data_IF_617838703062
#
_entry.id   IF_617838703062
#
_cell.length_a   1.000
_cell.length_b   1.000
_cell.length_c   1.000
_cell.angle_alpha   90.00
_cell.angle_beta   90.00
_cell.angle_gamma   90.00
#
_symmetry.space_group_name_H-M   'P 1'
#
loop_
_entity.id
_entity.type
_entity.pdbx_description
1 polymer ?
#
# COMPACT_ATOMS: atom_id res chain seq x y z
N UNK A 1 -9.34 17.20 -11.16
CA UNK A 1 -10.44 17.11 -11.81
C UNK A 1 -11.21 16.43 -10.78
N UNK A 2 -12.84 17.29 -10.84
CA UNK A 2 -14.44 16.98 -9.89
C UNK A 2 -15.23 16.75 -11.08
N UNK A 3 -16.44 16.54 -9.94
CA UNK A 3 -18.06 16.50 -10.60
C UNK A 3 -18.42 15.29 -10.84
N UNK A 4 -18.92 14.73 -10.93
CA UNK A 4 -19.76 13.71 -11.21
C UNK A 4 -19.03 13.13 -12.54
N UNK A 5 -18.63 11.52 -12.54
CA UNK A 5 -18.51 10.92 -13.72
C UNK A 5 -19.59 9.29 -13.80
N UNK A 6 -19.61 8.74 -14.73
CA UNK A 6 -20.70 7.49 -15.58
C UNK A 6 -19.48 6.74 -15.58
N UNK A 7 -19.51 5.59 -14.47
CA UNK A 7 -18.97 4.38 -14.15
C UNK A 7 -18.95 3.83 -15.56
N UNK A 8 -18.30 2.98 -16.24
CA UNK A 8 -18.63 2.03 -17.24
C UNK A 8 -18.11 0.57 -16.64
N UNK A 9 -18.37 -0.04 -16.51
CA UNK A 9 -16.98 -1.75 -16.19
C UNK A 9 -17.85 -3.00 -16.45
N UNK A 10 -17.06 -3.77 -16.85
CA UNK A 10 -17.24 -5.47 -16.37
C UNK A 10 -17.11 -5.65 -15.21
N UNK A 11 -16.01 -5.23 -14.51
CA UNK A 11 -16.00 -5.84 -13.45
C UNK A 11 -16.88 -5.56 -12.38
N UNK A 12 -17.12 -6.61 -11.26
CA UNK A 12 -18.09 -7.21 -10.74
C UNK A 12 -18.26 -7.86 -9.21
N UNK A 13 -19.48 -7.60 -8.72
CA UNK A 13 -19.08 -7.98 -6.98
C UNK A 13 -18.26 -7.62 -6.38
N UNK A 14 -17.10 -7.93 -5.58
CA UNK A 14 -16.16 -7.18 -4.49
C UNK A 14 -15.08 -6.82 -5.07
N UNK A 15 -15.20 -6.76 -6.66
CA UNK A 15 -13.92 -6.08 -7.04
C UNK A 15 -14.39 -4.70 -7.54
N UNK A 16 -15.26 -4.85 -7.80
CA UNK A 16 -16.43 -3.56 -8.14
C UNK A 16 -16.13 -2.38 -7.01
N UNK A 17 -16.78 -3.17 -5.79
CA UNK A 17 -16.67 -2.15 -4.71
C UNK A 17 -15.90 -1.72 -4.52
N UNK A 18 -14.39 -2.70 -4.05
CA UNK A 18 -13.28 -2.65 -3.99
C UNK A 18 -12.54 -1.53 -4.73
N UNK A 19 -13.09 -1.22 -6.24
CA UNK A 19 -12.57 -0.35 -7.11
C UNK A 19 -13.24 1.02 -7.01
N UNK A 20 -14.51 0.86 -6.17
CA UNK A 20 -15.17 2.51 -5.97
C UNK A 20 -14.56 2.88 -4.94
N UNK A 21 -14.19 1.68 -3.47
CA UNK A 21 -13.47 2.75 -2.34
C UNK A 21 -12.20 2.92 -2.75
N UNK A 22 -11.18 2.40 -3.98
CA UNK A 22 -10.28 3.18 -4.17
C UNK A 22 -10.28 4.50 -4.56
N UNK A 23 -11.17 4.15 -5.70
CA UNK A 23 -11.45 5.89 -6.64
C UNK A 23 -11.93 7.03 -5.68
N UNK A 24 -12.61 6.53 -4.90
CA UNK A 24 -12.83 7.20 -4.16
C UNK A 24 -12.22 7.78 -2.71
N UNK A 25 -11.50 7.07 -2.42
CA UNK A 25 -10.21 7.27 -1.62
C UNK A 25 -9.20 7.89 -2.50
N UNK A 26 -8.91 8.33 -3.94
CA UNK A 26 -8.36 8.61 -4.91
C UNK A 26 -8.57 10.36 -5.08
N UNK A 27 -9.60 10.45 -5.44
CA UNK A 27 -10.24 11.20 -5.78
C UNK A 27 -11.27 11.97 -5.04
N UNK A 28 -11.20 12.18 -4.27
CA UNK A 28 -12.70 12.47 -3.21
C UNK A 28 -13.78 13.57 -3.78
N UNK A 29 -13.03 14.65 -4.41
CA UNK A 29 -13.70 15.27 -5.51
C UNK A 29 -14.88 14.95 -6.88
N UNK A 30 -14.88 13.55 -7.60
CA UNK A 30 -15.13 12.73 -8.16
C UNK A 30 -16.34 12.07 -7.17
N UNK A 31 -17.26 12.08 -8.28
CA UNK A 31 -18.76 11.41 -7.50
C UNK A 31 -19.50 10.32 -8.54
N UNK A 32 -19.80 9.32 -8.39
CA UNK A 32 -19.88 8.03 -9.50
C UNK A 32 -21.79 8.69 -9.62
N UNK A 33 -22.63 8.97 -10.80
CA UNK A 33 -23.75 9.60 -11.38
C UNK A 33 -24.29 8.77 -12.41
N UNK A 34 -25.05 7.91 -12.66
CA UNK A 34 -25.59 7.33 -13.77
C UNK A 34 -25.98 8.36 -15.11
N UNK A 35 -26.57 9.74 -15.08
CA UNK A 35 -26.74 10.53 -16.05
C UNK A 35 -25.58 11.57 -16.31
N UNK A 36 -24.23 11.72 -15.57
CA UNK A 36 -23.12 11.94 -15.43
C UNK A 36 -22.66 11.81 -17.22
N UNK A 37 -22.40 13.31 -17.92
CA UNK A 37 -21.93 13.11 -19.52
C UNK A 37 -20.30 12.60 -19.69
N UNK A 38 -19.66 12.95 -18.29
CA UNK A 38 -17.96 12.27 -18.61
C UNK A 38 -18.12 10.92 -18.09
N UNK A 39 -17.34 10.31 -18.43
CA UNK A 39 -17.32 8.83 -18.28
C UNK A 39 -16.07 7.98 -17.78
N UNK A 40 -16.28 7.24 -16.69
CA UNK A 40 -15.09 6.74 -16.75
C UNK A 40 -15.58 4.94 -17.03
N UNK A 41 -14.62 4.49 -18.00
CA UNK A 41 -14.20 3.35 -18.22
C UNK A 41 -13.65 2.53 -18.07
N UNK A 42 -14.05 1.45 -17.09
CA UNK A 42 -12.74 0.09 -17.14
C UNK A 42 -13.57 -1.08 -17.50
N UNK A 43 -12.22 -1.63 -17.89
CA UNK A 43 -12.25 -2.95 -18.45
C UNK A 43 -11.27 -4.13 -18.05
N UNK A 44 -11.85 -5.45 -17.75
CA UNK A 44 -10.56 -6.38 -17.74
C UNK A 44 -10.78 -7.04 -19.12
N UNK A 45 -9.91 -7.07 -19.81
CA UNK A 45 -9.78 -8.01 -21.00
C UNK A 45 -8.94 -9.32 -20.64
N UNK A 46 -9.29 -10.38 -21.59
CA UNK A 46 -8.81 -11.35 -21.75
C UNK A 46 -7.02 -11.37 -22.48
N UNK A 47 -7.06 -10.64 -23.50
CA UNK A 47 -5.67 -10.41 -24.39
C UNK A 47 -5.13 -9.30 -22.95
N UNK A 48 -3.66 -9.89 -23.14
CA UNK A 48 -2.59 -8.90 -22.64
C UNK A 48 -1.88 -8.05 -23.39
N UNK A 49 -2.41 -7.18 -23.41
CA UNK A 49 -1.58 -6.05 -24.47
C UNK A 49 -0.42 -5.78 -24.27
N UNK A 50 0.17 -5.87 -22.88
CA UNK A 50 1.30 -5.57 -22.17
C UNK A 50 2.46 -6.34 -21.73
N UNK A 51 1.73 -7.68 -22.04
CA UNK A 51 2.82 -9.02 -21.60
C UNK A 51 3.19 -8.85 -20.19
N UNK A 52 2.07 -8.18 -19.67
CA UNK A 52 2.54 -8.62 -17.64
C UNK A 52 0.99 -8.24 -17.09
N UNK A 53 0.72 -8.81 -15.84
CA UNK A 53 -0.47 -8.99 -15.80
C UNK A 53 -1.14 -7.70 -14.85
N UNK A 54 0.22 -6.94 -14.45
CA UNK A 54 0.13 -5.77 -13.60
C UNK A 54 0.21 -4.65 -14.81
N UNK A 55 0.08 -4.75 -16.01
CA UNK A 55 0.40 -4.15 -17.65
C UNK A 55 -1.04 -3.20 -17.55
N UNK A 56 -1.20 -2.32 -17.79
CA UNK A 56 -2.75 -1.68 -18.38
C UNK A 56 -2.49 -0.40 -19.47
N UNK A 57 -3.58 0.04 -19.99
CA UNK A 57 -3.54 0.97 -21.05
C UNK A 57 -4.25 1.82 -20.22
N UNK A 58 -3.93 3.27 -20.21
CA UNK A 58 -4.82 4.38 -19.79
C UNK A 58 -4.74 5.61 -20.83
N UNK A 59 -6.22 5.97 -21.13
CA UNK A 59 -6.33 6.75 -22.41
C UNK A 59 -7.60 8.21 -21.54
N UNK A 60 -6.79 9.30 -21.91
CA UNK A 60 -7.56 10.71 -20.85
C UNK A 60 -8.08 11.19 -22.32
N UNK A 61 -9.44 11.89 -22.30
CA UNK A 61 -9.72 12.47 -23.04
C UNK A 61 -10.41 13.45 -22.15
N UNK A 62 -11.19 14.77 -22.97
CA UNK A 62 -12.15 15.91 -22.32
C UNK A 62 -13.57 14.96 -21.95
N UNK A 63 -13.66 14.15 -22.46
CA UNK A 63 -14.91 13.33 -21.68
C UNK A 63 -15.04 11.68 -21.23
N UNK A 64 -13.44 11.35 -21.17
CA UNK A 64 -13.56 10.14 -20.70
C UNK A 64 -12.45 9.60 -20.06
N UNK A 65 -12.16 8.88 -19.02
CA UNK A 65 -11.42 8.53 -18.91
C UNK A 65 -11.49 6.26 -19.23
N UNK A 66 -10.54 6.01 -19.84
CA UNK A 66 -10.30 4.99 -20.50
C UNK A 66 -9.59 4.02 -19.72
N UNK A 67 -9.63 3.03 -18.77
CA UNK A 67 -8.31 2.37 -18.17
C UNK A 67 -8.61 1.07 -19.02
N UNK A 68 -7.95 -0.01 -19.50
CA UNK A 68 -7.99 -1.30 -19.72
C UNK A 68 -6.52 -2.39 -19.05
N UNK A 69 -7.01 -3.36 -18.24
CA UNK A 69 -6.24 -4.05 -17.82
C UNK A 69 -6.74 -5.75 -18.02
N UNK A 70 -5.77 -6.82 -17.80
CA UNK A 70 -6.03 -8.31 -18.12
C UNK A 70 -6.68 -8.51 -16.54
N UNK A 71 -5.52 -7.55 -14.97
CA UNK A 71 -5.87 -8.26 -13.70
C UNK A 71 -6.44 -6.62 -13.57
N UNK A 72 -7.11 -6.88 -11.97
CA UNK A 72 -7.48 -5.94 -11.10
C UNK A 72 -6.04 -5.00 -10.59
N UNK A 73 -5.01 -5.83 -10.40
CA UNK A 73 -3.76 -5.13 -10.33
C UNK A 73 -3.48 -3.89 -11.58
N UNK A 74 -3.49 -4.20 -12.78
CA UNK A 74 -3.32 -3.77 -13.46
C UNK A 74 -3.96 -2.23 -14.01
N UNK A 75 -5.73 -2.49 -12.76
CA UNK A 75 -6.12 -1.04 -13.04
C UNK A 75 -5.90 -0.25 -11.37
N UNK A 76 -5.28 -1.19 -10.76
CA UNK A 76 -4.59 -0.44 -9.60
C UNK A 76 -3.66 0.76 -10.10
N UNK A 77 -2.80 -0.16 -10.46
CA UNK A 77 -1.88 0.66 -11.17
C UNK A 77 -2.06 1.82 -12.14
N UNK A 78 -3.11 1.51 -13.07
CA UNK A 78 -3.68 2.48 -13.88
C UNK A 78 -4.23 3.72 -12.93
N UNK A 79 -4.98 3.34 -11.83
CA UNK A 79 -5.10 4.48 -10.61
C UNK A 79 -3.84 5.07 -10.14
N UNK A 80 -3.36 4.44 -9.51
CA UNK A 80 -1.74 5.60 -9.46
C UNK A 80 -1.04 6.23 -10.60
N UNK A 81 -1.07 6.04 -11.58
CA UNK A 81 -0.61 7.13 -12.87
C UNK A 81 -1.42 8.00 -12.69
N UNK A 82 -2.77 8.14 -13.27
CA UNK A 82 -3.76 9.01 -12.90
C UNK A 82 -3.47 9.96 -11.87
N UNK A 83 -3.63 9.41 -10.44
CA UNK A 83 -3.06 10.43 -9.69
C UNK A 83 -1.55 11.06 -9.64
N UNK A 84 -0.49 10.50 -10.33
CA UNK A 84 0.80 11.23 -10.45
C UNK A 84 0.36 12.39 -11.46
N UNK A 85 -0.57 11.83 -12.60
CA UNK A 85 -0.95 12.97 -13.62
C UNK A 85 -1.78 14.38 -12.80
N UNK A 86 -2.49 14.11 -11.86
CA UNK A 86 -3.18 15.34 -11.56
C UNK A 86 -2.36 16.39 -10.94
N UNK A 87 -2.45 17.05 -11.45
CA UNK A 87 -2.39 18.76 -11.11
C UNK A 87 -3.37 19.84 -10.69
N UNK A 88 -3.23 20.11 -9.64
CA UNK A 88 -4.29 20.85 -9.87
C UNK A 88 -5.70 20.80 -9.67
N UNK A 89 -6.48 19.61 -9.51
CA UNK A 89 -7.73 19.22 -10.02
C UNK A 89 -7.53 19.26 -11.49
N UNK A 90 -6.50 19.17 -12.68
CA UNK A 90 -6.68 18.99 -13.61
C UNK A 90 -6.05 17.42 -14.14
N UNK A 91 -5.98 17.01 -15.39
CA UNK A 91 -5.34 15.88 -15.99
C UNK A 91 -5.17 16.38 -17.26
N UNK A 92 -4.17 15.78 -17.75
CA UNK A 92 -3.73 16.53 -19.49
C UNK A 92 -4.32 15.11 -20.26
N UNK A 93 -5.05 15.49 -21.57
CA UNK A 93 -5.51 14.17 -22.30
C UNK A 93 -3.95 13.79 -22.62
N UNK A 94 -4.42 12.12 -22.81
CA UNK A 94 -2.85 11.02 -23.21
C UNK A 94 -3.45 9.91 -23.46
N UNK A 95 -2.66 9.21 -23.47
CA UNK A 95 -3.02 7.92 -24.12
C UNK A 95 -1.33 7.31 -23.26
N UNK A 96 -1.28 6.24 -22.59
CA UNK A 96 -0.12 5.92 -21.44
C UNK A 96 -0.63 4.25 -21.81
N UNK A 97 0.20 3.04 -22.12
CA UNK A 97 0.99 2.13 -22.17
C UNK A 97 1.61 1.83 -21.03
N UNK A 98 1.77 1.33 -20.21
CA UNK A 98 2.67 1.01 -18.76
C UNK A 98 2.66 -0.38 -18.62
N UNK A 99 3.71 -1.12 -17.79
CA UNK A 99 4.22 -2.47 -17.58
C UNK A 99 5.42 -2.11 -16.54
N UNK A 100 5.41 -3.05 -15.79
CA UNK A 100 6.50 -3.17 -14.65
C UNK A 100 7.78 -3.43 -15.85
N UNK A 101 9.26 -2.88 -15.84
CA UNK A 101 10.29 -3.78 -16.25
C UNK A 101 10.80 -4.80 -14.85
N UNK A 102 10.55 -4.54 -13.97
CA UNK A 102 10.56 -5.26 -12.75
C UNK A 102 9.80 -6.46 -12.16
N UNK A 103 9.72 -7.48 -11.90
CA UNK A 103 8.55 -8.28 -11.98
C UNK A 103 8.79 -8.08 -10.02
N UNK A 104 9.56 -8.19 -9.46
CA UNK A 104 9.78 -7.98 -7.78
C UNK A 104 10.42 -6.34 -7.87
N UNK A 105 9.20 -5.37 -6.74
CA UNK A 105 9.94 -4.13 -7.01
C UNK A 105 9.30 -3.73 -5.05
N UNK A 106 10.70 -4.26 -4.05
CA UNK A 106 10.64 -4.26 -3.22
C UNK A 106 11.22 -3.18 -1.85
N UNK A 107 10.41 -2.92 -1.04
CA UNK A 107 10.96 -2.50 0.53
C UNK A 107 11.27 -3.47 1.55
N UNK A 108 12.49 -3.32 2.19
CA UNK A 108 12.53 -4.03 3.28
C UNK A 108 12.60 -2.69 5.00
N UNK A 109 11.80 -3.08 5.54
CA UNK A 109 11.99 -2.15 6.60
C UNK A 109 12.40 -3.21 7.84
N UNK A 110 13.76 -2.30 8.26
CA UNK A 110 13.97 -3.21 9.61
C UNK A 110 13.07 -2.73 11.20
N UNK A 111 12.07 -3.22 11.07
CA UNK A 111 11.68 -3.17 12.62
C UNK A 111 12.63 -3.83 14.01
N UNK A 112 13.49 -4.27 13.55
CA UNK A 112 14.28 -4.82 14.92
C UNK A 112 15.21 -3.76 15.38
N UNK A 113 15.78 -3.83 14.40
CA UNK A 113 17.18 -2.68 14.78
C UNK A 113 15.90 -1.19 15.27
N UNK A 114 15.08 -0.76 15.01
CA UNK A 114 14.43 0.67 14.96
C UNK A 114 12.57 0.08 15.13
N UNK A 115 11.86 0.11 15.71
CA UNK A 115 10.36 0.06 16.17
C UNK A 115 9.66 0.89 15.50
N UNK A 116 9.01 0.12 14.24
CA UNK A 116 7.98 1.23 13.97
C UNK A 116 6.77 0.89 13.99
N UNK A 117 5.85 2.04 14.56
CA UNK A 117 4.90 1.86 14.43
C UNK A 117 3.75 1.41 13.59
N UNK A 118 2.75 0.57 13.86
CA UNK A 118 1.54 0.18 12.77
C UNK A 118 1.15 1.27 12.02
N UNK A 119 0.91 2.40 12.37
CA UNK A 119 0.80 3.67 11.57
C UNK A 119 1.57 4.14 10.47
N UNK A 120 2.53 3.98 10.96
CA UNK A 120 4.00 4.27 10.02
C UNK A 120 4.27 3.33 9.33
N UNK A 121 4.04 1.85 9.08
CA UNK A 121 4.25 1.20 8.23
C UNK A 121 2.60 1.38 7.13
N UNK A 122 1.77 1.31 7.41
CA UNK A 122 0.87 1.65 6.74
C UNK A 122 0.97 2.83 5.90
N UNK A 123 1.33 4.21 6.41
CA UNK A 123 1.67 5.44 5.34
C UNK A 123 3.04 4.38 4.50
N UNK A 124 3.83 4.16 4.92
CA UNK A 124 4.73 3.20 3.49
C UNK A 124 4.56 2.72 2.69
N UNK A 125 3.23 1.66 3.36
CA UNK A 125 2.40 0.77 1.95
C UNK A 125 1.38 1.99 1.47
N UNK A 126 1.16 2.72 1.92
CA UNK A 126 0.12 4.02 0.66
C UNK A 126 1.47 4.46 -0.04
N UNK A 127 2.96 4.92 0.66
CA UNK A 127 3.80 5.39 -0.39
C UNK A 127 3.78 4.49 -1.39
N UNK A 128 4.47 3.44 -1.02
CA UNK A 128 4.76 2.27 -2.34
C UNK A 128 3.83 1.72 -2.90
N UNK A 129 2.28 1.94 -2.89
CA UNK A 129 1.41 1.87 -3.76
C UNK A 129 1.75 2.83 -4.60
N UNK A 130 1.77 4.20 -4.01
CA UNK A 130 1.63 5.25 -5.57
C UNK A 130 2.78 5.19 -6.17
N UNK A 131 4.19 4.29 -5.89
CA UNK A 131 5.27 4.01 -6.46
C UNK A 131 4.73 2.63 -7.47
N UNK A 132 3.95 2.19 -7.17
CA UNK A 132 3.85 0.75 -7.73
C UNK A 132 4.88 -0.30 -7.43
N UNK A 133 5.25 -0.45 -5.63
CA UNK A 133 5.96 -1.19 -5.65
C UNK A 133 5.14 -2.40 -4.81
N UNK A 134 5.53 -3.44 -5.10
CA UNK A 134 4.50 -4.47 -4.82
C UNK A 134 5.40 -5.58 -3.74
N UNK A 135 6.11 -5.56 -2.83
CA UNK A 135 6.60 -6.51 -1.61
C UNK A 135 7.23 -5.24 -0.75
N UNK A 136 6.53 -5.96 0.23
CA UNK A 136 6.83 -5.10 1.64
C UNK A 136 8.13 -6.12 2.46
N UNK A 137 8.88 -6.03 3.02
CA UNK A 137 9.92 -7.49 4.07
C UNK A 137 9.63 -6.66 5.05
N UNK A 138 9.39 -7.00 5.82
CA UNK A 138 9.73 -6.83 7.46
C UNK A 138 10.51 -7.77 7.94
N UNK A 139 11.46 -6.98 8.78
CA UNK A 139 12.34 -7.80 9.10
C UNK A 139 12.04 -7.63 10.82
N UNK A 140 11.22 -8.22 11.44
CA UNK A 140 10.83 -8.73 12.29
C UNK A 140 11.32 -8.84 13.98
N UNK A 141 12.39 -9.78 13.75
CA UNK A 141 13.35 -10.47 14.71
C UNK A 141 14.78 -10.29 14.30
N UNK A 142 15.79 -10.19 15.40
CA UNK A 142 17.09 -9.99 15.45
C UNK A 142 17.24 -9.63 16.81
N UNK A 143 19.04 -9.86 17.03
CA UNK A 143 19.55 -9.43 17.98
C UNK A 143 19.49 -7.98 19.49
N UNK A 144 18.42 -6.97 17.95
CA UNK A 144 18.05 -5.72 19.11
C UNK A 144 16.60 -5.54 19.76
N UNK A 145 15.48 -6.42 18.69
CA UNK A 145 14.62 -7.26 19.80
C UNK A 145 13.77 -8.09 18.45
N UNK A 146 12.93 -8.71 19.31
CA UNK A 146 11.50 -9.69 19.09
C UNK A 146 10.65 -8.80 18.97
N UNK A 147 9.90 -8.47 17.26
CA UNK A 147 8.45 -7.40 16.98
C UNK A 147 7.50 -8.37 16.67
N UNK A 148 7.44 -9.19 17.00
CA UNK A 148 6.36 -10.42 16.53
C UNK A 148 5.39 -10.93 17.73
N UNK A 149 4.25 -10.94 18.33
CA UNK A 149 3.75 -11.52 19.23
C UNK A 149 3.85 -13.30 18.87
N UNK A 150 4.11 -14.10 19.90
CA UNK A 150 3.64 -15.32 19.78
C UNK A 150 3.21 -15.79 20.62
N UNK A 151 1.96 -16.11 20.98
CA UNK A 151 0.73 -16.63 22.03
C UNK A 151 2.02 -17.36 22.70
N UNK A 152 1.80 -18.81 22.23
CA UNK A 152 2.53 -20.06 23.13
C UNK A 152 3.98 -19.58 23.80
N UNK A 153 4.71 -18.25 23.30
CA UNK A 153 6.09 -18.01 23.63
C UNK A 153 6.15 -16.08 24.40
N UNK A 154 4.67 -16.28 24.96
CA UNK A 154 4.70 -14.70 26.08
C UNK A 154 6.28 -13.76 26.01
N UNK A 155 7.08 -14.32 26.64
CA UNK A 155 8.50 -14.23 27.21
C UNK A 155 9.25 -13.59 25.55
N UNK A 156 9.22 -14.03 24.69
CA UNK A 156 9.58 -13.02 23.61
C UNK A 156 9.14 -11.83 23.01
N UNK A 157 8.42 -11.43 23.46
CA UNK A 157 7.48 -9.84 23.46
C UNK A 157 7.98 -9.28 24.97
N UNK A 158 7.53 -10.02 25.95
CA UNK A 158 8.09 -9.38 26.98
C UNK A 158 9.17 -9.19 27.92
N UNK A 159 10.13 -9.70 27.21
CA UNK A 159 11.62 -9.67 27.54
C UNK A 159 12.07 -8.93 26.90
N UNK A 160 12.31 -9.19 25.48
CA UNK A 160 13.29 -8.87 24.01
C UNK A 160 12.26 -7.43 22.95
N UNK A 161 11.21 -7.41 23.01
CA UNK A 161 10.46 -5.92 22.96
C UNK A 161 11.04 -4.75 23.15
N UNK A 162 11.71 -4.59 24.32
CA UNK A 162 12.17 -3.05 24.80
C UNK A 162 13.89 -3.28 25.13
N UNK A 163 14.43 -2.30 24.86
CA UNK A 163 15.50 -2.09 25.60
C UNK A 163 15.55 -0.76 25.94
N UNK A 164 17.14 -0.18 26.29
CA UNK A 164 17.48 0.54 27.21
C UNK A 164 18.27 1.45 25.75
N UNK A 165 17.65 2.89 25.65
CA UNK A 165 18.35 3.90 24.69
C UNK A 165 17.25 3.72 23.49
N UNK A 166 17.64 5.20 22.70
CA UNK A 166 16.12 5.35 22.00
C UNK A 166 16.63 5.11 20.00
N UNK A 167 17.81 4.24 20.11
CA UNK A 167 17.90 3.56 18.57
C UNK A 167 19.62 2.74 18.90
N UNK A 168 20.13 2.01 17.87
CA UNK A 168 20.52 0.94 18.04
C UNK A 168 22.02 0.87 18.42
N UNK A 169 22.79 2.40 18.12
CA UNK A 169 24.17 2.72 18.40
C UNK A 169 23.92 3.04 19.91
N UNK A 170 22.92 3.71 20.55
CA UNK A 170 23.29 4.26 22.60
C UNK A 170 22.58 2.73 23.37
N UNK A 171 22.03 1.77 22.59
CA UNK A 171 21.77 0.82 23.20
C UNK A 171 23.02 -0.33 23.15
N UNK A 172 23.40 -0.11 21.94
CA UNK A 172 25.10 -1.02 21.60
C UNK A 172 26.08 -0.42 22.80
N UNK A 173 25.79 1.30 23.10
CA UNK A 173 26.71 1.91 23.71
C UNK A 173 26.56 1.54 25.53
N UNK A 174 25.15 1.66 26.00
CA UNK A 174 24.50 0.87 26.89
C UNK A 174 24.51 -0.84 27.26
N UNK A 175 25.63 -1.70 26.42
CA UNK A 175 25.59 -3.02 27.10
C UNK A 175 24.65 -3.72 26.37
N UNK A 176 23.98 -3.58 25.38
CA UNK A 176 22.99 -3.98 24.66
C UNK A 176 21.84 -4.81 25.53
N UNK A 177 21.04 -3.68 26.52
CA UNK A 177 20.37 -4.77 27.65
C UNK A 177 19.00 -4.54 27.34
N UNK A 178 18.01 -5.73 27.42
CA UNK A 178 16.67 -5.29 27.67
C UNK A 178 16.06 -4.38 28.49
N UNK A 179 15.22 -3.80 28.20
CA UNK A 179 14.08 -3.58 28.95
C UNK A 179 12.68 -3.80 29.38
N UNK A 180 12.25 -3.51 30.39
CA UNK A 180 10.83 -3.53 30.47
C UNK A 180 9.80 -2.31 30.22
N UNK A 181 8.65 -2.84 29.37
CA UNK A 181 7.99 -1.51 28.79
C UNK A 181 7.89 0.04 29.90
N UNK A 182 8.06 -0.27 31.09
CA UNK A 182 7.77 0.96 32.07
C UNK A 182 9.10 1.45 32.73
N UNK A 183 9.76 1.47 32.28
CA UNK A 183 11.63 0.98 32.58
C UNK A 183 11.54 2.52 31.65
N UNK A 184 12.66 3.26 32.98
CA UNK A 184 12.62 4.82 32.56
C UNK A 184 14.22 4.68 31.27
N UNK A 185 13.69 5.17 30.26
CA UNK A 185 14.18 4.76 28.52
C UNK A 185 14.20 4.02 27.86
N UNK A 186 13.46 3.20 28.04
CA UNK A 186 12.86 1.88 27.14
C UNK A 186 12.50 2.27 26.33
N UNK A 187 12.86 1.94 25.17
CA UNK A 187 12.40 2.26 23.63
C UNK A 187 12.20 0.69 23.15
N UNK A 188 10.89 0.68 22.35
CA UNK A 188 10.86 -0.48 21.72
C UNK A 188 8.97 -0.55 21.63
N UNK A 189 8.67 -1.86 21.55
CA UNK A 189 7.25 -2.42 21.06
C UNK A 189 7.28 -3.57 20.02
N UNK A 190 6.16 -4.22 19.98
CA UNK A 190 6.04 -5.29 18.78
C UNK A 190 4.28 -4.91 18.65
N UNK A 191 4.03 -5.77 17.59
CA UNK A 191 3.18 -5.80 16.92
C UNK A 191 2.23 -7.79 17.09
N UNK A 192 1.15 -6.86 17.42
CA UNK A 192 -0.03 -8.11 17.61
C UNK A 192 -0.52 -8.57 16.51
N UNK A 193 -0.97 -10.23 16.91
CA UNK A 193 -1.00 -10.61 15.93
C UNK A 193 -2.43 -10.13 15.36
N UNK A 194 -3.17 -9.13 16.05
CA UNK A 194 -4.30 -8.79 15.33
C UNK A 194 -3.15 -7.47 14.31
N UNK A 195 -2.60 -6.67 14.70
CA UNK A 195 -1.76 -5.70 14.12
C UNK A 195 -1.09 -5.95 12.38
N UNK A 196 -0.72 -7.40 12.78
CA UNK A 196 -0.27 -7.98 11.13
C UNK A 196 -0.95 -8.46 10.34
N UNK A 197 -2.53 -8.83 10.98
CA UNK A 197 -3.44 -9.57 10.23
C UNK A 197 -3.86 -7.77 9.69
N UNK A 198 -4.25 -6.66 10.32
CA UNK A 198 -4.48 -5.50 9.52
C UNK A 198 -3.21 -4.68 8.59
N UNK A 199 -1.91 -5.34 8.92
CA UNK A 199 -1.43 -4.68 8.06
C UNK A 199 -1.36 -5.64 6.98
N UNK A 200 -1.01 -7.07 6.66
CA UNK A 200 -1.37 -7.90 5.78
C UNK A 200 -2.44 -7.42 4.67
N UNK A 201 -3.98 -7.29 5.48
CA UNK A 201 -5.25 -7.17 4.70
C UNK A 201 -4.96 -5.31 3.97
N UNK A 202 -4.32 -4.72 4.74
CA UNK A 202 -4.41 -3.31 3.92
C UNK A 202 -3.20 -3.19 2.92
N UNK A 203 -2.23 -4.32 3.09
CA UNK A 203 -1.16 -4.60 1.89
C UNK A 203 -1.91 -5.05 0.79
N UNK A 204 -2.50 -6.30 0.85
CA UNK A 204 -3.58 -6.67 0.29
C UNK A 204 -4.25 -6.34 -0.70
N UNK A 205 -4.94 -5.14 -0.01
CA UNK A 205 -5.42 -3.79 -0.82
C UNK A 205 -5.28 -2.83 -1.50
N UNK A 206 -3.82 -2.97 -1.55
CA UNK A 206 -3.20 -2.22 -2.58
C UNK A 206 -2.20 -2.96 -3.40
N UNK A 207 -2.68 -4.34 -3.51
CA UNK A 207 -1.73 -5.29 -4.22
C UNK A 207 -0.20 -5.33 -3.96
N UNK A 208 -0.19 -5.39 -2.71
CA UNK A 208 1.93 -5.58 -1.76
C UNK A 208 1.62 -6.79 -0.99
N UNK A 209 2.74 -8.06 -1.27
CA UNK A 209 2.96 -8.65 -0.61
C UNK A 209 4.11 -8.81 0.26
#
# INVERSE_FOLDING_TARGET
>A
MSGPLRLVTNVKGKDRQWLCQQWSAAFPALTFDKGAKRVLRIQLTETNQTKSEEGYKLRITPRAIHIEATTMTGVFYALQTLRQLEAQGSVACCEIKDAPQYPYRGLMLDCSRHFWTKEFILKQLDAMAYLKMNRLHLHLTDDAGWRMEIKQYPALTEKTAWRVGANWAEWREQGQRYAHKDDKGASGGYYTQQDLREIVAYAAARHIT
#
